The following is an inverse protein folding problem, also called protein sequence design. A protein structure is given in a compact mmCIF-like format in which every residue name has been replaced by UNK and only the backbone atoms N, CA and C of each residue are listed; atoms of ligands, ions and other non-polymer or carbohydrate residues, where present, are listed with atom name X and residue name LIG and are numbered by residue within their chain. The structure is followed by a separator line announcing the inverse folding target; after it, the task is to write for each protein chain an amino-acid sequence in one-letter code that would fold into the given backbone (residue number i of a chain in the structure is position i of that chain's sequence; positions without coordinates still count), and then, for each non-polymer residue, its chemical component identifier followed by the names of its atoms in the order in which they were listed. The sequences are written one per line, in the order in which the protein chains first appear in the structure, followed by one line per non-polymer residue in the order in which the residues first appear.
data_IF_419679206081
#
_entry.id   IF_419679206081
#
_cell.length_a   1.000
_cell.length_b   1.000
_cell.length_c   1.000
_cell.angle_alpha   90.00
_cell.angle_beta   90.00
_cell.angle_gamma   90.00
#
_symmetry.space_group_name_H-M   'P 1'
#
loop_
_entity.id
_entity.type
_entity.pdbx_description
1 polymer ?
#
# COMPACT_ATOMS: atom_id res chain seq x y z
N UNK A 1 16.98 -7.51 15.03
CA UNK A 1 16.66 -6.34 14.61
C UNK A 1 17.49 -4.70 15.62
N UNK A 2 17.00 -4.93 17.01
CA UNK A 2 17.85 -4.28 18.35
C UNK A 2 19.21 -3.78 17.93
N UNK A 3 19.77 -5.03 18.45
CA UNK A 3 21.65 -4.81 17.86
C UNK A 3 21.68 -4.25 16.44
N UNK A 4 21.38 -5.07 15.21
CA UNK A 4 21.19 -3.89 13.96
C UNK A 4 21.28 -2.24 14.38
N UNK A 5 20.22 -1.94 14.89
CA UNK A 5 19.48 -0.62 14.91
C UNK A 5 20.78 0.25 16.09
N UNK A 6 20.98 -0.73 17.00
CA UNK A 6 22.34 0.02 17.92
C UNK A 6 23.53 0.09 16.96
N UNK A 7 23.70 -1.12 16.57
CA UNK A 7 25.57 -0.90 15.86
C UNK A 7 25.22 0.58 14.69
N UNK A 8 24.15 0.40 13.93
CA UNK A 8 23.68 1.63 12.89
C UNK A 8 23.65 2.92 13.31
N UNK A 9 23.80 3.24 14.70
CA UNK A 9 23.07 4.34 15.33
C UNK A 9 24.43 4.83 16.28
N UNK A 10 24.97 4.18 16.69
CA UNK A 10 26.52 3.84 17.31
C UNK A 10 27.80 4.69 16.63
N UNK A 11 27.10 4.93 15.34
CA UNK A 11 28.85 5.49 14.56
C UNK A 11 30.05 4.55 14.20
N UNK A 12 29.87 3.44 14.86
CA UNK A 12 31.18 2.47 14.47
C UNK A 12 31.17 2.11 13.13
N UNK A 13 32.38 2.15 12.68
CA UNK A 13 33.23 1.64 11.58
C UNK A 13 33.00 0.46 11.03
N UNK A 14 31.86 -0.36 11.39
CA UNK A 14 31.73 -1.44 10.87
C UNK A 14 30.49 -1.83 10.21
N UNK A 15 29.58 -0.45 10.53
CA UNK A 15 28.48 0.00 9.64
C UNK A 15 28.27 -0.91 8.18
N UNK A 16 29.14 -0.38 7.34
CA UNK A 16 29.65 -1.32 5.97
C UNK A 16 30.32 -2.67 6.29
N UNK A 17 29.81 -3.34 6.98
CA UNK A 17 30.01 -4.92 6.70
C UNK A 17 28.29 -4.88 7.15
N UNK A 18 27.10 -4.50 7.88
CA UNK A 18 26.36 -4.68 8.51
C UNK A 18 25.03 -4.17 7.47
N UNK A 19 25.46 -3.70 6.28
CA UNK A 19 24.73 -3.15 5.34
C UNK A 19 23.25 -4.13 4.51
N UNK A 20 24.25 -5.23 4.91
CA UNK A 20 23.30 -6.65 3.97
C UNK A 20 22.09 -6.89 4.97
N UNK A 21 22.31 -7.16 6.91
CA UNK A 21 21.20 -7.62 6.97
C UNK A 21 19.27 -7.14 6.94
N UNK A 22 19.11 -6.22 6.93
CA UNK A 22 18.38 -5.49 6.39
C UNK A 22 17.93 -6.27 5.05
N UNK A 23 18.38 -6.43 4.14
CA UNK A 23 18.15 -7.04 2.57
C UNK A 23 17.75 -8.67 3.22
N UNK A 24 19.03 -9.16 4.39
CA UNK A 24 18.61 -10.84 4.19
C UNK A 24 17.79 -11.01 5.03
N UNK A 25 16.98 -9.78 6.05
CA UNK A 25 15.58 -10.34 6.71
C UNK A 25 14.68 -10.52 6.26
N UNK A 26 15.03 -8.75 5.18
CA UNK A 26 13.52 -9.03 4.24
C UNK A 26 13.25 -10.37 3.36
N UNK A 27 14.27 -10.77 2.91
CA UNK A 27 14.20 -11.97 2.40
C UNK A 27 13.87 -13.36 3.01
N UNK A 28 14.52 -13.76 3.92
CA UNK A 28 14.20 -14.61 4.86
C UNK A 28 12.75 -14.76 5.50
N UNK A 29 11.90 -13.30 5.54
CA UNK A 29 10.82 -13.40 5.43
C UNK A 29 10.05 -13.70 4.92
N UNK A 30 10.30 -12.86 3.48
CA UNK A 30 9.73 -13.51 1.82
C UNK A 30 9.74 -14.97 1.47
N UNK A 31 10.96 -15.63 2.08
CA UNK A 31 11.10 -17.07 1.71
C UNK A 31 9.80 -17.66 2.82
N UNK A 32 9.94 -17.18 3.99
CA UNK A 32 8.77 -18.30 5.32
C UNK A 32 7.89 -17.65 4.65
N UNK A 33 7.22 -16.72 4.38
CA UNK A 33 5.89 -16.47 3.61
C UNK A 33 5.41 -17.58 2.76
N UNK A 34 6.37 -17.72 1.37
CA UNK A 34 6.15 -18.40 0.47
C UNK A 34 6.34 -19.60 0.44
N UNK A 35 7.20 -20.20 1.12
CA UNK A 35 7.86 -21.51 1.26
C UNK A 35 6.77 -22.63 1.92
N UNK A 36 6.62 -23.69 1.34
CA UNK A 36 5.59 -24.68 1.82
C UNK A 36 5.82 -25.79 2.72
N UNK A 37 6.49 -25.04 3.96
CA UNK A 37 6.62 -25.60 5.07
C UNK A 37 4.95 -25.89 6.00
N UNK A 38 5.20 -27.27 6.53
CA UNK A 38 4.07 -27.38 7.01
C UNK A 38 3.56 -27.28 8.81
N UNK A 39 5.13 -26.83 9.11
CA UNK A 39 4.87 -26.08 10.68
C UNK A 39 4.31 -24.55 10.13
N UNK A 40 3.88 -23.47 11.09
CA UNK A 40 3.58 -22.10 11.00
C UNK A 40 2.33 -21.87 10.42
N UNK A 41 0.86 -22.97 10.27
CA UNK A 41 0.08 -22.37 9.93
C UNK A 41 -0.18 -22.22 8.26
N UNK A 42 0.41 -23.50 7.48
CA UNK A 42 0.66 -23.40 5.65
C UNK A 42 -1.18 -23.42 5.71
N UNK A 43 -1.89 -23.91 6.25
CA UNK A 43 -3.72 -23.38 5.62
C UNK A 43 -3.74 -21.99 5.73
N UNK A 44 -3.39 -21.28 6.57
CA UNK A 44 -3.37 -19.66 6.60
C UNK A 44 -2.60 -18.96 5.93
N UNK A 45 -1.59 -19.22 5.76
CA UNK A 45 -0.73 -18.50 4.56
C UNK A 45 -1.10 -18.74 3.21
N UNK A 46 -1.86 -20.40 2.28
CA UNK A 46 -1.69 -20.18 1.23
C UNK A 46 -3.57 -19.55 1.45
N UNK A 47 -4.27 -19.47 2.04
CA UNK A 47 -4.83 -18.75 1.91
C UNK A 47 -4.90 -17.49 1.92
N UNK A 48 -4.09 -16.67 2.87
CA UNK A 48 -3.79 -15.36 2.49
C UNK A 48 -3.16 -15.22 1.40
N UNK A 49 -2.19 -15.74 0.44
CA UNK A 49 -1.99 -15.91 -0.49
C UNK A 49 -2.95 -15.76 -1.46
N UNK A 50 -3.65 -16.96 -1.64
CA UNK A 50 -5.09 -16.81 -2.66
C UNK A 50 -6.01 -15.76 -2.36
N UNK A 51 -6.09 -14.96 -1.42
CA UNK A 51 -6.88 -13.86 -1.12
C UNK A 51 -6.32 -12.47 -1.42
N UNK A 52 -5.18 -12.68 -1.40
CA UNK A 52 -4.37 -11.60 -2.10
C UNK A 52 -4.48 -11.52 -3.25
N UNK A 53 -4.52 -12.55 -3.56
CA UNK A 53 -4.46 -12.80 -5.43
C UNK A 53 -5.33 -12.49 -5.49
N UNK A 54 -6.74 -12.89 -5.20
CA UNK A 54 -7.80 -12.37 -5.72
C UNK A 54 -8.02 -10.77 -5.49
N UNK A 55 -7.71 -10.30 -4.43
CA UNK A 55 -8.13 -8.81 -3.89
C UNK A 55 -7.15 -7.87 -5.12
N UNK A 56 -6.15 -8.19 -5.53
CA UNK A 56 -5.19 -7.58 -6.38
C UNK A 56 -5.88 -7.27 -7.82
N UNK A 57 -6.32 -8.62 -8.53
CA UNK A 57 -6.97 -8.46 -9.35
C UNK A 57 -8.36 -7.65 -9.34
N UNK A 58 -8.77 -7.19 -7.96
CA UNK A 58 -10.27 -6.75 -7.77
C UNK A 58 -11.22 -7.61 -7.80
N UNK A 59 -11.39 -8.78 -7.30
CA UNK A 59 -11.96 -9.79 -7.60
C UNK A 59 -12.77 -9.67 -6.02
N UNK A 60 -13.95 -10.31 -6.13
CA UNK A 60 -14.66 -10.79 -4.54
C UNK A 60 -15.10 -12.33 -4.80
N UNK A 61 -15.19 -12.79 -3.55
CA UNK A 61 -15.37 -14.29 -3.49
C UNK A 61 -16.93 -14.58 -3.27
N UNK A 62 -17.56 -15.26 -4.16
CA UNK A 62 -19.25 -15.73 -4.20
C UNK A 62 -19.34 -16.12 -2.94
N UNK A 63 -18.62 -16.81 -1.69
CA UNK A 63 -18.89 -16.89 -0.23
C UNK A 63 -18.86 -16.09 0.57
N UNK A 64 -19.70 -16.12 1.26
CA UNK A 64 -20.24 -14.68 2.04
C UNK A 64 -18.90 -14.67 3.02
N UNK A 65 -18.32 -15.98 3.69
CA UNK A 65 -17.10 -15.85 4.65
C UNK A 65 -15.88 -15.45 3.73
N UNK A 66 -15.54 -15.64 2.27
CA UNK A 66 -14.79 -15.68 1.88
C UNK A 66 -14.46 -14.22 1.43
N UNK A 67 -15.97 -13.34 1.33
CA UNK A 67 -16.15 -12.10 0.85
C UNK A 67 -15.71 -11.15 1.56
N UNK A 68 -16.08 -11.45 3.63
CA UNK A 68 -15.78 -10.73 3.79
C UNK A 68 -14.47 -10.83 4.68
N UNK A 69 -13.16 -11.65 4.02
CA UNK A 69 -11.86 -11.85 4.12
C UNK A 69 -11.48 -11.18 3.47
N UNK A 70 -11.80 -10.74 1.73
CA UNK A 70 -11.77 -9.78 0.89
C UNK A 70 -11.65 -8.54 1.20
N UNK A 71 -12.96 -7.92 1.67
CA UNK A 71 -13.08 -7.08 1.78
C UNK A 71 -12.05 -6.14 3.64
N UNK A 72 -12.04 -7.25 4.09
CA UNK A 72 -11.49 -7.18 5.43
C UNK A 72 -9.66 -7.00 5.07
N UNK A 73 -9.33 -7.68 3.58
CA UNK A 73 -7.70 -7.48 3.77
C UNK A 73 -7.65 -6.57 2.78
N UNK A 74 -8.11 -6.36 1.89
CA UNK A 74 -8.19 -4.92 1.10
C UNK A 74 -8.59 -3.34 1.83
N UNK A 75 -9.02 -3.47 2.64
CA UNK A 75 -9.59 -2.49 3.88
C UNK A 75 -7.78 -2.35 5.04
N UNK A 76 -7.27 -2.96 5.21
CA UNK A 76 -6.06 -3.42 5.89
C UNK A 76 -5.05 -2.62 4.84
N UNK A 77 -4.88 -2.90 3.47
CA UNK A 77 -4.28 -2.34 2.40
C UNK A 77 -4.30 -1.28 2.49
N UNK A 78 -5.69 -0.41 2.22
CA UNK A 78 -5.62 0.95 2.48
C UNK A 78 -5.43 1.76 3.55
N UNK A 79 -4.89 1.17 4.78
CA UNK A 79 -4.16 1.55 5.70
C UNK A 79 -2.62 1.58 5.87
N UNK A 80 -2.44 0.73 4.95
CA UNK A 80 -1.32 0.46 4.86
C UNK A 80 -0.30 0.71 3.57
N UNK A 81 -1.16 1.36 2.51
CA UNK A 81 -1.03 2.01 1.82
C UNK A 81 0.72 2.85 1.44
N UNK A 82 1.03 4.21 2.66
CA UNK A 82 1.74 4.52 2.61
C UNK A 82 3.19 3.17 3.23
N UNK A 83 2.99 2.52 3.99
CA UNK A 83 4.23 1.28 3.96
C UNK A 83 4.16 0.49 3.13
N UNK A 84 3.22 0.64 2.00
CA UNK A 84 3.89 -0.77 1.04
C UNK A 84 4.54 0.17 -0.28
N UNK A 85 4.32 2.01 -0.24
CA UNK A 85 5.27 3.04 -0.63
C UNK A 85 6.55 3.03 -0.24
N UNK A 86 6.71 2.88 1.27
CA UNK A 86 8.33 2.97 2.21
C UNK A 86 8.66 1.65 1.53
N UNK A 87 7.69 0.46 1.41
CA UNK A 87 8.61 -0.70 1.33
C UNK A 87 9.08 -0.46 -0.12
N UNK A 88 8.43 -0.11 -1.30
CA UNK A 88 8.71 -0.04 -2.12
C UNK A 88 10.33 0.82 -2.29
N UNK A 89 10.66 1.96 -1.80
CA UNK A 89 11.52 2.85 -1.92
C UNK A 89 12.67 1.58 -0.83
N UNK A 90 12.16 1.04 -0.10
CA UNK A 90 13.73 0.39 0.68
C UNK A 90 13.69 -0.73 -0.48
N UNK A 91 13.15 -1.44 -1.38
CA UNK A 91 13.22 -2.40 -2.38
C UNK A 91 14.47 -1.56 -3.40
N UNK A 92 13.68 -0.62 -3.44
CA UNK A 92 15.08 0.41 -4.83
C UNK A 92 16.05 0.49 -4.19
N UNK A 93 16.33 1.09 -3.09
CA UNK A 93 17.19 1.31 -2.42
C UNK A 93 18.81 0.21 -2.05
N UNK A 94 17.79 -0.88 -1.70
CA UNK A 94 18.42 -2.24 -1.60
C UNK A 94 19.25 -2.48 -3.49
N UNK A 95 18.71 -2.16 -4.28
CA UNK A 95 19.23 -2.25 -5.45
C UNK A 95 19.77 -1.46 -6.05
N UNK A 96 20.03 -0.31 -5.64
CA UNK A 96 20.63 0.68 -6.59
C UNK A 96 22.06 1.06 -5.85
N UNK A 97 22.99 0.80 -6.73
CA UNK A 97 24.61 1.41 -6.34
C UNK A 97 24.54 2.60 -5.74
N UNK A 98 25.63 2.22 -4.70
CA UNK A 98 25.58 3.99 -3.87
C UNK A 98 25.13 4.29 -3.11
N UNK A 99 23.65 3.67 -3.02
CA UNK A 99 22.68 3.72 -1.98
C UNK A 99 22.47 2.64 -0.89
N UNK A 100 22.87 3.16 0.57
CA UNK A 100 23.20 2.17 1.65
C UNK A 100 21.85 1.93 2.23
N UNK A 101 21.41 0.85 2.91
CA UNK A 101 19.83 0.33 3.14
C UNK A 101 19.87 0.94 4.92
N UNK A 102 21.18 2.04 5.54
CA UNK A 102 21.14 2.90 6.83
C UNK A 102 20.98 3.93 6.22
N UNK A 103 20.84 4.41 4.87
CA UNK A 103 20.96 5.93 4.76
C UNK A 103 19.72 6.76 4.93
N UNK A 104 19.05 7.67 4.66
CA UNK A 104 18.22 8.24 4.88
C UNK A 104 17.45 8.12 3.63
N UNK A 105 15.92 7.43 3.95
CA UNK A 105 15.36 7.22 2.54
C UNK A 105 14.90 8.14 1.43
N UNK A 106 15.40 7.89 0.59
CA UNK A 106 16.07 8.62 -0.59
C UNK A 106 14.34 8.14 -1.74
N UNK A 107 13.76 9.28 -1.18
CA UNK A 107 12.44 9.15 -1.57
C UNK A 107 12.35 9.47 -3.45
N UNK A 108 13.23 9.58 -4.50
CA UNK A 108 13.66 10.04 -5.77
C UNK A 108 14.13 8.90 -6.67
N UNK A 109 14.27 7.63 -5.28
CA UNK A 109 14.90 6.32 -5.60
C UNK A 109 13.59 5.93 -6.59
N UNK A 110 13.71 5.72 -8.13
CA UNK A 110 12.84 5.31 -9.15
C UNK A 110 12.37 6.43 -10.07
N UNK A 111 11.20 6.07 -10.37
CA UNK A 111 10.45 7.28 -11.31
C UNK A 111 9.31 7.98 -10.15
N UNK A 112 9.34 9.43 -10.63
CA UNK A 112 8.60 10.26 -9.48
C UNK A 112 6.76 9.75 -9.16
N UNK A 113 6.26 8.88 -10.60
CA UNK A 113 4.99 8.28 -10.43
C UNK A 113 4.73 7.40 -10.09
N UNK A 114 5.67 6.47 -9.76
CA UNK A 114 5.36 5.07 -9.16
C UNK A 114 5.07 4.95 -7.78
N UNK A 115 5.44 5.95 -6.90
CA UNK A 115 5.12 6.06 -5.18
C UNK A 115 3.20 6.31 -5.64
N UNK A 116 3.60 8.13 -5.97
CA UNK A 116 2.00 7.93 -6.12
C UNK A 116 0.94 6.93 -6.45
N UNK A 117 1.64 6.00 -7.60
CA UNK A 117 0.48 4.71 -7.72
C UNK A 117 0.52 4.02 -6.93
N UNK A 118 1.74 3.45 -6.19
CA UNK A 118 1.67 2.77 -5.05
C UNK A 118 0.69 2.82 -4.14
N UNK A 119 0.53 4.22 -3.77
CA UNK A 119 -0.28 4.80 -2.53
C UNK A 119 -1.78 4.59 -3.27
N UNK A 120 -2.26 5.29 -4.47
CA UNK A 120 -3.39 4.76 -4.91
C UNK A 120 -4.10 3.29 -5.51
N UNK A 121 -3.30 2.45 -6.07
CA UNK A 121 -3.61 0.85 -5.42
C UNK A 121 -4.69 -0.03 -4.76
N UNK A 122 -4.35 0.05 -3.74
CA UNK A 122 -5.52 0.06 -2.41
C UNK A 122 -6.47 0.71 -2.50
N UNK A 123 -6.74 1.74 -2.58
CA UNK A 123 -8.02 2.75 -2.89
C UNK A 123 -8.37 2.22 -4.13
N UNK A 124 -8.04 2.10 -5.38
CA UNK A 124 -8.33 1.88 -6.47
C UNK A 124 -9.50 0.25 -6.55
N UNK A 125 -8.74 -0.53 -5.74
CA UNK A 125 -9.11 -2.09 -5.29
C UNK A 125 -10.40 -1.75 -4.72
N UNK A 126 -10.60 -0.90 -3.61
CA UNK A 126 -11.68 -0.93 -2.67
C UNK A 126 -12.59 -0.12 -3.48
N UNK A 127 -12.74 0.90 -4.10
CA UNK A 127 -13.58 1.73 -4.96
C UNK A 127 -14.11 0.73 -6.03
N UNK A 128 -13.34 -0.30 -6.57
CA UNK A 128 -13.22 -1.11 -7.57
C UNK A 128 -14.86 -2.31 -6.59
N UNK A 129 -14.21 -2.97 -5.48
CA UNK A 129 -14.96 -3.70 -4.78
C UNK A 129 -16.56 -3.05 -4.66
N UNK A 130 -16.73 -1.66 -4.33
CA UNK A 130 -17.56 -1.13 -3.64
C UNK A 130 -18.71 -0.76 -4.87
N UNK A 131 -17.97 -0.48 -6.16
CA UNK A 131 -18.44 -0.42 -7.36
C UNK A 131 -19.50 -1.77 -7.47
N UNK A 132 -18.83 -2.86 -7.55
CA UNK A 132 -19.08 -4.16 -7.76
C UNK A 132 -20.35 -4.83 -6.75
N UNK A 133 -20.54 -4.62 -5.85
CA UNK A 133 -21.31 -4.83 -4.97
C UNK A 133 -22.76 -3.81 -4.98
N UNK A 134 -22.14 -2.23 -5.22
CA UNK A 134 -23.48 -1.20 -5.38
C UNK A 134 -23.85 -1.95 -6.55
N UNK A 135 -23.68 -2.52 -7.75
CA UNK A 135 -24.27 -2.52 -8.67
C UNK A 135 -24.98 -3.95 -8.88
N UNK A 136 -24.48 -5.07 -7.67
CA UNK A 136 -25.27 -6.30 -7.21
C UNK A 136 -26.31 -5.96 -6.41
N UNK A 137 -26.17 -4.91 -5.84
CA UNK A 137 -27.37 -4.48 -5.27
C UNK A 137 -28.56 -3.60 -5.91
N UNK A 138 -28.31 -3.20 -7.13
CA UNK A 138 -29.06 -2.57 -7.87
C UNK A 138 -29.35 -3.71 -8.54
N UNK A 139 -29.12 -4.64 -8.98
CA UNK A 139 -29.58 -5.78 -10.14
C UNK A 139 -30.58 -6.87 -8.75
N UNK A 140 -30.42 -6.70 -7.82
CA UNK A 140 -31.16 -7.82 -6.97
C UNK A 140 -32.48 -6.98 -6.90
N UNK A 141 -33.86 -8.13 -6.37
CA UNK A 141 -35.02 -8.09 -5.97
C UNK A 141 -35.46 -8.24 -4.81
N UNK A 142 -34.02 -7.97 -4.02
CA UNK A 142 -34.95 -8.09 -2.66
C UNK A 142 -34.68 -6.59 -2.11
N UNK A 143 -35.34 -5.79 -1.23
CA UNK A 143 -35.51 -4.53 -0.67
C UNK A 143 -34.54 -4.40 0.29
N UNK A 144 -34.41 -5.41 0.60
CA UNK A 144 -33.00 -5.07 1.78
C UNK A 144 -31.28 -5.49 1.34
N UNK A 145 -31.46 -5.86 0.49
CA UNK A 145 -30.16 -5.16 -0.79
C UNK A 145 -30.08 -4.43 -1.34
N UNK A 146 -31.00 -3.85 -1.91
CA UNK A 146 -31.57 -2.12 -2.30
C UNK A 146 -31.06 -1.20 -1.27
N UNK A 147 -31.56 -0.99 0.06
CA UNK A 147 -30.94 -0.71 1.19
C UNK A 147 -29.79 -0.62 1.39
N UNK A 148 -29.22 -1.69 1.31
CA UNK A 148 -27.35 -1.06 1.39
C UNK A 148 -26.74 -0.71 0.35
N UNK A 149 -27.33 -0.95 -0.52
CA UNK A 149 -26.54 -0.06 -1.94
C UNK A 149 -26.16 1.50 -1.87
N UNK A 150 -26.90 2.30 -1.16
CA UNK A 150 -26.56 3.72 -0.88
C UNK A 150 -25.26 3.31 0.22
N UNK A 151 -25.57 2.69 1.12
CA UNK A 151 -23.35 2.46 1.78
C UNK A 151 -22.52 1.78 0.95
N UNK A 152 -22.87 1.17 -0.15
CA UNK A 152 -21.66 0.78 -1.04
C UNK A 152 -21.73 1.97 -2.01
N UNK A 153 -22.68 2.96 -2.43
CA UNK A 153 -21.86 4.16 -3.25
C UNK A 153 -21.15 5.02 -2.26
N UNK A 154 -21.85 5.34 -0.98
CA UNK A 154 -21.06 6.05 0.18
C UNK A 154 -19.58 5.24 0.13
N UNK A 155 -19.62 4.27 0.34
CA UNK A 155 -18.17 3.76 0.53
C UNK A 155 -17.09 4.21 -0.82
N UNK A 156 -17.74 3.95 -1.90
CA UNK A 156 -16.84 4.25 -3.22
C UNK A 156 -16.50 5.99 -3.09
N UNK A 157 -17.74 6.74 -3.07
CA UNK A 157 -17.22 8.16 -2.77
C UNK A 157 -15.95 8.20 -1.64
N UNK A 158 -15.96 7.97 -0.14
CA UNK A 158 -15.00 7.40 0.39
C UNK A 158 -13.31 7.34 -0.48
N UNK A 159 -13.40 5.96 -1.09
CA UNK A 159 -12.41 5.89 -1.34
C UNK A 159 -12.12 6.65 -2.77
N UNK A 160 -12.72 6.97 -3.71
CA UNK A 160 -12.74 8.09 -4.68
C UNK A 160 -11.74 9.07 -4.67
N UNK A 161 -12.17 10.18 -3.01
CA UNK A 161 -11.83 10.98 -2.42
C UNK A 161 -9.94 11.07 -2.38
N UNK A 162 -9.95 9.88 -2.18
CA UNK A 162 -8.10 9.64 -1.90
C UNK A 162 -7.36 10.14 -3.26
N UNK A 163 -8.13 9.91 -4.37
CA UNK A 163 -7.31 10.56 -5.83
C UNK A 163 -6.68 11.80 -5.59
N UNK A 164 -7.63 12.56 -5.70
CA UNK A 164 -7.60 13.63 -5.51
C UNK A 164 -6.20 14.70 -4.57
N UNK A 165 -6.17 13.95 -3.35
CA UNK A 165 -5.50 13.99 -2.38
C UNK A 165 -3.84 13.54 -2.51
N UNK A 166 -3.81 12.07 -3.25
CA UNK A 166 -2.95 11.47 -3.70
C UNK A 166 -2.14 12.55 -5.11
N UNK A 167 -3.35 12.74 -5.95
CA UNK A 167 -2.27 13.63 -6.76
C UNK A 167 -1.88 14.88 -6.27
N UNK A 168 -2.68 15.82 -5.85
CA UNK A 168 -1.96 17.06 -4.76
C UNK A 168 -0.88 16.70 -4.17
N UNK A 169 -0.90 15.81 -3.34
CA UNK A 169 0.59 15.61 -2.52
C UNK A 169 1.46 15.37 -3.67
N UNK A 170 1.82 14.50 -4.74
CA UNK A 170 2.49 14.20 -5.61
C UNK A 170 2.74 15.74 -6.11
N UNK A 171 2.24 16.21 -6.81
CA UNK A 171 1.88 17.62 -7.27
C UNK A 171 3.27 18.68 -6.37
N UNK A 172 2.70 18.79 -5.49
CA UNK A 172 3.35 19.44 -3.93
C UNK A 172 4.74 19.04 -3.90
N UNK A 173 5.11 17.65 -4.14
CA UNK A 173 6.41 17.42 -3.89
C UNK A 173 7.57 17.68 -5.17
N UNK A 174 6.46 17.96 -6.18
CA UNK A 174 7.53 18.10 -7.23
C UNK A 174 7.80 19.32 -7.42
N UNK A 175 6.93 20.25 -6.79
CA UNK A 175 6.73 21.82 -6.44
C UNK A 175 8.21 22.57 -5.70
N UNK A 176 9.34 23.14 -6.43
CA UNK A 176 10.46 23.87 -5.98
C UNK A 176 10.07 24.80 -5.30
N UNK A 177 10.42 25.63 -4.32
CA UNK A 177 9.96 26.85 -3.35
C UNK A 177 10.16 27.83 -4.58
N UNK A 178 10.86 27.82 -5.58
CA UNK A 178 11.29 28.92 -6.87
C UNK A 178 10.53 29.09 -7.53
N UNK A 179 9.33 28.84 -8.08
CA UNK A 179 7.85 28.83 -8.97
C UNK A 179 6.88 29.48 -8.03
N UNK A 180 6.79 30.73 -7.61
CA UNK A 180 6.36 31.77 -6.71
C UNK A 180 4.89 32.37 -7.92
N UNK A 181 4.73 31.85 -8.89
CA UNK A 181 3.19 32.44 -9.71
C UNK A 181 2.18 31.71 -9.35
N UNK A 182 2.00 30.75 -8.50
CA UNK A 182 0.39 30.35 -8.13
C UNK A 182 0.30 30.18 -6.66
N UNK A 183 0.40 31.15 -6.16
CA UNK A 183 0.15 31.33 -4.80
C UNK A 183 -0.78 30.91 -4.06
N UNK A 184 -2.13 31.20 -5.10
CA UNK A 184 -3.46 30.37 -5.13
C UNK A 184 -3.61 29.00 -4.73
N UNK A 185 -3.37 28.77 -5.51
CA UNK A 185 -2.79 26.82 -5.81
C UNK A 185 -2.18 26.10 -4.39
N UNK A 186 -1.40 26.68 -4.14
CA UNK A 186 -0.24 26.16 -3.09
C UNK A 186 -1.10 26.49 -1.37
N UNK A 187 -1.95 27.55 -1.49
CA UNK A 187 -2.48 27.94 -0.25
C UNK A 187 -3.79 27.27 0.19
N UNK A 188 -4.47 26.57 -1.00
CA UNK A 188 -5.46 25.62 -1.11
C UNK A 188 -4.78 24.39 -0.64
N UNK A 189 -3.62 23.63 -1.16
CA UNK A 189 -3.29 22.80 -0.92
C UNK A 189 -2.37 22.39 0.70
N UNK A 190 -2.13 23.18 1.23
CA UNK A 190 -1.78 23.37 2.63
C UNK A 190 -3.06 23.00 3.47
N UNK A 191 -4.05 23.73 3.14
CA UNK A 191 -5.44 23.78 4.22
C UNK A 191 -5.94 22.25 4.24
N UNK A 192 -5.80 21.26 3.08
CA UNK A 192 -6.28 19.74 2.09
C UNK A 192 -5.19 19.10 3.20
#
# INVERSE_FOLDING_TARGET
LVVFWIVTHCQFELVGRFDYIPQSVFIILLLILIWPFNRASRAGRIRLLLTLKRVAIGGLAESQDGKFGDILLADALTSYSRVLADLYISFCMFFTDGLSATSKPNRACGKDFVVPIIIAVPSAIRLRQCLTEYMRSRRSTSRREISKGSQHLANALKYSSAFPVIYLNAKLRNYSPLDFHGFSEVTIMRLL
#
